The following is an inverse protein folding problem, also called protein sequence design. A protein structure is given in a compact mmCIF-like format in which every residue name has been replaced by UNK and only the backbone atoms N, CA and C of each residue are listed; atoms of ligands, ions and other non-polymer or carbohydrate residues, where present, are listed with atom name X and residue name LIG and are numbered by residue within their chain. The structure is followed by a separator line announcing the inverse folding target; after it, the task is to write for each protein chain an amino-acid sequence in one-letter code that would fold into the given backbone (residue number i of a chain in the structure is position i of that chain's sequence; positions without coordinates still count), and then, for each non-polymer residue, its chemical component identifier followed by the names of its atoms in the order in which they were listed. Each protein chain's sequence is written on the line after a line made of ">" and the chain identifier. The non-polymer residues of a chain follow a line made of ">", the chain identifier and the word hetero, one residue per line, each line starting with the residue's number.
data_IF_065344349162
#
_entry.id   IF_065344349162
#
_cell.length_a   1.000
_cell.length_b   1.000
_cell.length_c   1.000
_cell.angle_alpha   90.00
_cell.angle_beta   90.00
_cell.angle_gamma   90.00
#
_symmetry.space_group_name_H-M   'P 1'
#
loop_
_entity.id
_entity.type
_entity.pdbx_description
1 polymer ?
#
# COMPACT_ATOMS: atom_id res chain seq x y z
N UNK A 1 12.48 28.92 -11.05
CA UNK A 1 12.90 29.53 -9.27
C UNK A 1 12.35 30.57 -9.04
N UNK A 2 12.66 31.74 -9.42
CA UNK A 2 12.04 32.99 -8.68
C UNK A 2 10.80 33.00 -8.95
N UNK A 3 9.80 33.00 -9.01
CA UNK A 3 8.02 32.55 -9.19
C UNK A 3 7.97 31.39 -8.08
N UNK A 4 8.79 30.57 -7.56
CA UNK A 4 8.59 29.30 -6.65
C UNK A 4 8.65 30.18 -4.92
N UNK A 5 9.83 31.19 -5.56
CA UNK A 5 10.48 32.17 -4.21
C UNK A 5 9.22 32.99 -3.92
N UNK A 6 8.76 33.89 -4.99
CA UNK A 6 7.98 34.65 -4.62
C UNK A 6 6.65 34.30 -4.36
N UNK A 7 6.08 33.21 -4.24
CA UNK A 7 4.83 32.44 -3.93
C UNK A 7 5.19 32.23 -2.01
N UNK A 8 6.53 31.68 -2.31
CA UNK A 8 7.10 31.53 -0.87
C UNK A 8 7.07 32.89 0.27
N UNK A 9 7.42 33.90 -0.65
CA UNK A 9 7.18 35.09 0.13
C UNK A 9 5.38 35.42 0.32
N UNK A 10 5.06 35.28 -0.43
CA UNK A 10 3.67 35.66 -0.55
C UNK A 10 2.45 34.66 0.69
N UNK A 11 3.31 34.12 1.33
CA UNK A 11 2.88 32.95 2.46
C UNK A 11 2.46 31.48 2.08
N UNK A 12 3.06 31.28 0.85
CA UNK A 12 3.01 29.78 0.53
C UNK A 12 4.05 28.88 1.18
N UNK A 13 2.83 27.56 2.39
CA UNK A 13 3.84 26.94 3.03
C UNK A 13 4.48 25.73 2.41
N UNK A 14 4.37 25.04 1.02
CA UNK A 14 4.78 23.73 0.58
C UNK A 14 4.61 24.57 -0.99
N UNK A 15 6.39 24.47 -1.55
CA UNK A 15 6.06 24.84 -3.11
C UNK A 15 5.87 23.59 -3.88
N UNK A 16 5.30 23.71 -4.99
CA UNK A 16 4.89 22.44 -6.08
C UNK A 16 6.30 22.73 -7.41
N UNK A 17 6.83 22.00 -7.69
CA UNK A 17 7.69 22.58 -9.08
C UNK A 17 7.17 21.32 -10.02
N UNK A 18 6.22 21.92 -11.46
CA UNK A 18 5.84 20.88 -12.23
C UNK A 18 7.03 21.11 -13.26
N UNK A 19 6.77 19.94 -13.95
CA UNK A 19 7.92 19.59 -15.16
C UNK A 19 9.28 19.52 -15.67
N UNK A 20 9.74 19.14 -13.65
CA UNK A 20 11.27 19.44 -13.86
C UNK A 20 11.93 17.64 -14.40
N UNK A 21 12.81 17.92 -16.20
CA UNK A 21 13.21 17.09 -16.85
C UNK A 21 14.06 16.20 -16.62
N UNK A 22 14.94 16.16 -15.51
CA UNK A 22 16.08 15.39 -15.07
C UNK A 22 16.02 15.44 -13.47
N UNK A 23 16.74 14.42 -12.93
CA UNK A 23 16.98 14.66 -11.51
C UNK A 23 17.90 15.99 -11.15
N UNK A 24 18.47 16.67 -11.76
CA UNK A 24 19.25 17.61 -11.60
C UNK A 24 18.47 18.60 -11.51
N UNK A 25 18.02 19.10 -12.52
CA UNK A 25 16.67 20.02 -12.00
C UNK A 25 16.26 19.81 -10.92
N UNK A 26 15.59 18.49 -10.71
CA UNK A 26 14.74 18.64 -9.05
C UNK A 26 15.96 19.24 -8.02
N UNK A 27 16.94 18.59 -8.03
CA UNK A 27 17.96 19.04 -7.42
C UNK A 27 18.56 20.30 -7.17
N UNK A 28 18.59 20.70 -8.37
CA UNK A 28 18.61 22.12 -8.43
C UNK A 28 17.50 22.77 -8.05
N UNK A 29 16.64 22.73 -8.01
CA UNK A 29 14.96 23.32 -7.47
C UNK A 29 15.19 23.27 -6.11
N UNK A 30 15.23 22.16 -5.54
CA UNK A 30 15.21 21.50 -4.25
C UNK A 30 16.18 22.47 -3.13
N UNK A 31 17.42 22.61 -3.54
CA UNK A 31 18.33 23.25 -3.54
C UNK A 31 17.99 25.32 -2.89
N UNK A 32 17.61 25.63 -4.02
CA UNK A 32 17.19 27.03 -4.15
C UNK A 32 15.77 27.72 -3.96
N UNK A 33 15.02 26.77 -3.56
CA UNK A 33 14.01 27.11 -2.84
C UNK A 33 13.67 27.09 -1.53
N UNK A 34 13.44 28.63 -0.67
CA UNK A 34 13.19 28.66 0.64
C UNK A 34 12.55 27.96 1.85
N UNK A 35 11.61 27.25 1.11
CA UNK A 35 10.59 26.35 1.80
C UNK A 35 10.67 25.10 1.26
N UNK A 36 9.68 24.22 1.48
CA UNK A 36 9.80 22.62 1.34
C UNK A 36 9.29 22.41 0.11
N UNK A 37 9.64 21.74 -0.55
CA UNK A 37 9.68 21.20 -2.08
C UNK A 37 8.77 19.96 -2.26
N UNK A 38 7.38 19.60 -3.21
CA UNK A 38 6.75 18.73 -3.54
C UNK A 38 7.03 18.88 -4.67
N UNK A 39 7.08 17.24 -5.59
CA UNK A 39 6.98 16.92 -6.53
C UNK A 39 5.95 15.35 -7.08
N UNK A 40 5.56 15.95 -8.14
CA UNK A 40 4.74 14.62 -9.00
C UNK A 40 5.68 14.16 -9.79
N UNK A 41 5.41 12.39 -9.22
CA UNK A 41 5.79 11.15 -9.63
C UNK A 41 4.98 10.56 -10.43
N UNK A 42 3.52 10.75 -10.89
CA UNK A 42 2.46 10.71 -11.75
C UNK A 42 2.11 9.04 -11.19
N UNK A 43 2.63 8.25 -12.11
CA UNK A 43 2.20 6.63 -11.85
C UNK A 43 3.14 6.25 -10.14
N UNK A 44 4.01 6.67 -10.77
CA UNK A 44 5.16 6.00 -9.30
C UNK A 44 5.87 5.27 -9.47
N UNK A 45 5.13 3.99 -10.59
CA UNK A 45 5.82 2.98 -10.75
C UNK A 45 6.05 2.92 -12.46
N UNK A 46 5.88 3.71 -12.77
CA UNK A 46 6.11 3.79 -14.60
C UNK A 46 6.62 5.48 -15.09
N UNK A 47 7.57 4.94 -15.63
CA UNK A 47 8.46 6.40 -16.65
C UNK A 47 7.64 6.96 -17.65
N UNK A 48 8.33 8.22 -17.26
CA UNK A 48 7.21 9.02 -18.66
C UNK A 48 8.35 9.85 -18.99
N UNK A 49 7.99 10.72 -20.06
CA UNK A 49 8.74 11.32 -21.27
C UNK A 49 9.11 12.73 -20.30
N UNK A 50 8.40 13.04 -19.57
CA UNK A 50 8.75 14.23 -18.80
C UNK A 50 9.59 14.63 -17.20
N UNK A 51 8.82 14.44 -16.39
CA UNK A 51 9.28 14.08 -15.05
C UNK A 51 10.33 12.44 -14.86
N UNK A 52 11.34 12.48 -14.75
CA UNK A 52 12.26 10.83 -14.18
C UNK A 52 11.65 10.39 -13.35
N UNK A 53 11.14 8.91 -12.90
CA UNK A 53 11.13 7.95 -12.07
C UNK A 53 11.88 8.21 -11.20
N UNK A 54 12.08 8.52 -10.25
CA UNK A 54 12.69 8.77 -8.84
C UNK A 54 12.40 7.63 -7.77
N UNK A 55 12.74 7.46 -7.42
CA UNK A 55 12.37 6.64 -5.78
C UNK A 55 11.89 7.60 -4.60
N UNK A 56 10.83 7.87 -3.84
CA UNK A 56 10.77 8.60 -2.84
C UNK A 56 12.47 8.88 -1.86
N UNK A 57 13.01 7.85 -1.55
CA UNK A 57 14.24 7.96 -1.27
C UNK A 57 15.00 8.99 -2.10
N UNK A 58 15.90 8.36 -3.45
CA UNK A 58 16.40 9.24 -4.34
C UNK A 58 16.12 10.94 -4.52
N UNK A 59 14.55 11.26 -4.02
CA UNK A 59 13.98 12.36 -4.08
C UNK A 59 14.30 13.25 -2.82
N UNK A 60 14.31 12.50 -1.69
CA UNK A 60 14.52 13.16 -0.33
C UNK A 60 16.26 13.33 -0.21
N UNK A 61 17.11 12.38 -1.23
CA UNK A 61 18.74 12.49 -1.11
C UNK A 61 18.67 14.28 -1.69
N UNK A 62 17.77 14.42 -2.75
CA UNK A 62 17.63 15.73 -3.75
C UNK A 62 17.21 16.93 -3.25
N UNK A 63 16.69 16.35 -1.56
CA UNK A 63 16.54 17.86 -0.69
C UNK A 63 14.44 17.96 -1.32
N UNK A 64 13.92 16.94 -2.14
CA UNK A 64 12.37 16.77 -1.93
C UNK A 64 11.91 16.83 -0.33
N UNK A 65 11.06 17.26 -0.09
CA UNK A 65 10.29 17.21 1.08
C UNK A 65 9.29 16.33 1.16
N UNK A 66 8.36 16.39 -0.15
CA UNK A 66 7.23 15.34 -0.89
C UNK A 66 6.65 14.84 -1.69
N UNK A 67 6.87 13.97 -1.72
CA UNK A 67 6.45 13.53 -3.50
C UNK A 67 4.57 12.88 -3.29
N UNK A 68 4.04 13.52 -4.79
CA UNK A 68 2.49 12.55 -4.92
C UNK A 68 2.71 11.72 -6.03
N UNK A 69 1.36 11.26 -6.33
CA UNK A 69 1.57 9.64 -6.77
C UNK A 69 0.30 9.66 -7.66
N UNK A 70 -0.72 11.10 -8.45
CA UNK A 70 -2.13 11.08 -8.26
C UNK A 70 -2.64 10.43 -9.01
N UNK A 71 -1.79 9.70 -10.19
CA UNK A 71 -2.19 8.46 -10.91
C UNK A 71 -2.10 7.22 -10.93
N UNK A 72 -1.65 6.83 -9.62
CA UNK A 72 -1.01 5.96 -9.49
C UNK A 72 -2.36 4.48 -9.13
N UNK A 73 -2.93 5.12 -8.22
CA UNK A 73 -3.98 4.16 -7.55
C UNK A 73 -5.20 4.20 -8.84
N UNK A 74 -5.75 5.33 -9.43
CA UNK A 74 -6.60 5.24 -10.41
C UNK A 74 -5.84 4.17 -11.56
N UNK A 75 -4.81 4.32 -11.70
CA UNK A 75 -4.40 3.06 -12.93
C UNK A 75 -4.35 2.10 -12.94
N UNK A 76 -3.90 1.44 -11.83
CA UNK A 76 -3.79 0.27 -10.80
C UNK A 76 -5.33 0.11 -10.99
N UNK A 77 -6.39 0.73 -10.12
CA UNK A 77 -7.97 0.08 -10.40
C UNK A 77 -8.30 0.05 -11.94
N UNK A 78 -8.39 0.60 -12.80
CA UNK A 78 -8.62 0.21 -14.11
C UNK A 78 -7.98 -0.97 -14.71
N UNK A 79 -6.66 -0.90 -14.53
CA UNK A 79 -6.16 -2.14 -14.54
C UNK A 79 -7.14 -3.52 -14.11
N UNK A 80 -6.93 -3.68 -12.84
CA UNK A 80 -7.64 -4.41 -12.34
C UNK A 80 -9.24 -4.53 -12.54
N UNK A 81 -10.50 -3.73 -13.08
CA UNK A 81 -11.13 -4.40 -13.32
C UNK A 81 -10.98 -4.93 -14.78
N UNK A 82 -9.83 -4.24 -15.51
CA UNK A 82 -9.95 -5.15 -17.35
C UNK A 82 -9.11 -6.68 -17.32
N UNK A 83 -8.85 -6.72 -16.04
CA UNK A 83 -8.32 -8.03 -16.05
C UNK A 83 -9.71 -9.01 -14.85
N UNK A 84 -10.18 -8.58 -14.43
CA UNK A 84 -11.58 -9.20 -13.80
C UNK A 84 -12.94 -9.03 -15.53
N UNK A 85 -12.63 -8.08 -15.92
CA UNK A 85 -13.92 -8.23 -17.17
C UNK A 85 -13.04 -9.39 -18.24
N UNK A 86 -12.06 -9.38 -18.58
CA UNK A 86 -11.50 -10.33 -19.17
C UNK A 86 -11.86 -12.02 -18.14
N UNK A 87 -11.22 -12.36 -17.27
CA UNK A 87 -11.51 -13.22 -16.36
C UNK A 87 -13.19 -13.65 -17.08
N UNK A 88 -14.06 -12.71 -16.49
CA UNK A 88 -15.80 -13.55 -16.92
C UNK A 88 -15.76 -13.25 -17.88
N UNK A 89 -15.07 -12.96 -18.92
CA UNK A 89 -15.58 -12.94 -20.63
C UNK A 89 -14.40 -14.50 -21.20
N UNK A 90 -13.39 -14.94 -20.16
CA UNK A 90 -13.31 -15.82 -20.81
C UNK A 90 -13.90 -17.31 -19.90
N UNK A 91 -14.68 -17.11 -18.50
CA UNK A 91 -15.66 -18.12 -18.23
C UNK A 91 -16.69 -18.06 -19.15
N UNK A 92 -17.61 -16.97 -19.51
CA UNK A 92 -18.66 -17.15 -20.49
C UNK A 92 -18.34 -17.82 -21.81
N UNK A 93 -17.46 -17.50 -22.29
CA UNK A 93 -16.75 -18.00 -23.70
C UNK A 93 -16.60 -20.13 -23.84
N UNK A 94 -16.01 -20.29 -22.29
CA UNK A 94 -15.76 -21.75 -21.68
C UNK A 94 -16.92 -22.27 -21.04
N UNK A 95 -17.76 -21.76 -20.60
CA UNK A 95 -19.14 -22.31 -20.18
C UNK A 95 -18.74 -23.01 -18.66
N UNK A 96 -17.54 -22.55 -18.56
CA UNK A 96 -16.65 -23.15 -17.26
C UNK A 96 -16.57 -22.26 -15.95
N UNK A 97 -16.60 -22.60 -15.00
CA UNK A 97 -16.19 -21.75 -13.57
C UNK A 97 -15.06 -21.82 -13.72
N UNK A 98 -14.11 -20.65 -13.74
CA UNK A 98 -13.19 -19.83 -13.37
C UNK A 98 -12.69 -19.20 -11.92
N UNK A 99 -12.48 -20.23 -10.78
CA UNK A 99 -11.75 -19.42 -9.71
C UNK A 99 -10.49 -18.62 -9.32
N UNK A 100 -10.92 -17.85 -9.04
CA UNK A 100 -9.40 -16.86 -9.40
C UNK A 100 -9.34 -15.49 -8.11
N UNK A 101 -9.45 -16.23 -6.81
CA UNK A 101 -9.53 -15.37 -5.80
C UNK A 101 -9.05 -14.57 -5.28
N UNK A 102 -7.04 -14.65 -6.16
CA UNK A 102 -6.46 -13.50 -6.47
C UNK A 102 -6.41 -12.38 -7.03
N UNK A 103 -7.42 -12.48 -8.06
CA UNK A 103 -8.44 -11.46 -9.15
C UNK A 103 -9.30 -10.17 -8.12
N UNK A 104 -9.28 -10.17 -6.95
CA UNK A 104 -10.78 -9.57 -6.06
C UNK A 104 -9.89 -8.94 -4.43
N UNK A 105 -10.70 -8.15 -4.34
CA UNK A 105 -10.16 -7.89 -2.67
C UNK A 105 -11.55 -9.00 -2.21
N UNK A 106 -11.01 -9.41 -0.94
CA UNK A 106 -11.98 -10.47 -0.18
C UNK A 106 -13.10 -9.97 0.44
N UNK A 107 -14.02 -10.34 0.65
CA UNK A 107 -15.04 -10.12 1.36
C UNK A 107 -14.57 -9.39 3.03
N UNK A 108 -14.13 -10.72 3.17
CA UNK A 108 -13.41 -10.10 4.85
C UNK A 108 -12.58 -8.70 4.45
N UNK A 109 -11.32 -8.62 3.92
CA UNK A 109 -10.73 -7.43 3.18
C UNK A 109 -11.78 -5.93 3.10
N UNK A 110 -12.96 -6.26 2.32
CA UNK A 110 -13.97 -5.30 2.26
C UNK A 110 -14.27 -4.84 3.56
N UNK A 111 -14.87 -5.84 4.53
CA UNK A 111 -15.82 -5.42 5.69
C UNK A 111 -14.78 -4.48 6.57
N UNK A 112 -13.19 -5.34 6.37
CA UNK A 112 -12.28 -4.23 7.55
C UNK A 112 -11.98 -3.19 6.76
N UNK A 113 -12.12 -2.85 5.69
CA UNK A 113 -12.14 -1.40 4.63
C UNK A 113 -13.36 -0.74 5.06
N UNK A 114 -14.37 -1.22 5.72
CA UNK A 114 -15.48 -0.46 5.40
C UNK A 114 -15.78 -0.27 7.26
N UNK A 115 -14.20 -0.62 8.01
CA UNK A 115 -14.63 -0.67 9.46
C UNK A 115 -16.20 -0.96 10.05
N UNK A 116 -16.94 -2.26 9.17
CA UNK A 116 -17.91 -3.41 9.44
C UNK A 116 -18.08 -3.52 11.18
N UNK A 117 -16.64 -3.99 11.59
CA UNK A 117 -16.68 -3.81 13.44
C UNK A 117 -17.11 -2.94 14.23
N UNK A 118 -16.36 -1.90 13.99
CA UNK A 118 -16.64 -0.35 14.68
C UNK A 118 -18.08 -0.08 14.97
N UNK A 119 -18.95 -0.61 13.50
CA UNK A 119 -20.32 -0.85 13.24
C UNK A 119 -21.02 -1.44 14.40
N UNK A 120 -20.82 -2.94 14.50
CA UNK A 120 -21.17 -4.11 14.93
C UNK A 120 -21.06 -3.62 16.39
N UNK A 121 -19.60 -3.18 17.08
CA UNK A 121 -19.49 -3.09 18.33
C UNK A 121 -20.63 -1.39 18.95
N UNK A 122 -20.66 -0.26 18.08
CA UNK A 122 -21.55 0.74 18.46
C UNK A 122 -23.14 0.72 18.67
N UNK A 123 -23.27 -0.58 17.35
CA UNK A 123 -24.45 -1.21 17.77
C UNK A 123 -25.23 -1.83 19.14
N UNK A 124 -23.79 -2.86 19.72
CA UNK A 124 -24.39 -3.50 20.75
C UNK A 124 -24.51 -2.53 21.73
N UNK A 125 -23.29 -1.53 21.73
CA UNK A 125 -23.29 -0.75 23.22
C UNK A 125 -24.65 0.17 22.97
N UNK A 126 -25.17 0.43 21.83
CA UNK A 126 -26.00 1.48 22.01
C UNK A 126 -27.23 0.98 21.59
N UNK A 127 -27.91 0.09 20.49
CA UNK A 127 -29.10 -0.25 20.54
C UNK A 127 -29.49 -1.31 21.41
N UNK A 128 -30.53 -0.74 21.17
CA UNK A 128 -31.75 -1.58 22.20
C UNK A 128 -32.34 -2.78 21.85
N UNK A 129 -32.28 -4.00 22.75
CA UNK A 129 -32.94 -5.38 22.21
C UNK A 129 -33.67 -5.02 20.64
N UNK A 130 -35.15 -4.51 21.23
CA UNK A 130 -35.99 -4.57 20.00
C UNK A 130 -35.47 -4.15 18.49
N UNK A 131 -34.16 -2.83 18.74
CA UNK A 131 -33.63 -2.15 17.42
C UNK A 131 -32.55 -3.32 17.24
N UNK A 132 -31.98 -3.80 17.65
CA UNK A 132 -31.47 -5.56 16.89
C UNK A 132 -32.07 -5.79 16.21
N UNK A 133 -33.12 -6.45 17.04
CA UNK A 133 -34.43 -7.39 15.68
C UNK A 133 -34.86 -6.96 15.17
N UNK A 134 -35.03 -5.51 15.08
CA UNK A 134 -36.07 -5.19 13.85
C UNK A 134 -34.73 -5.15 12.74
N UNK A 135 -33.49 -4.64 13.50
CA UNK A 135 -32.54 -4.55 11.77
C UNK A 135 -31.61 -5.84 11.36
N UNK A 136 -31.60 -6.78 12.01
CA UNK A 136 -31.02 -8.36 11.94
C UNK A 136 -32.16 -9.13 11.66
N UNK A 137 -33.44 -9.18 12.40
CA UNK A 137 -34.48 -9.93 12.46
C UNK A 137 -34.17 -11.01 13.85
N UNK A 138 -35.06 -12.09 14.28
CA UNK A 138 -34.76 -12.60 15.45
C UNK A 138 -33.60 -13.68 15.07
N UNK A 139 -32.60 -13.58 15.96
CA UNK A 139 -31.03 -14.68 15.93
C UNK A 139 -30.28 -14.44 15.25
N UNK A 140 -30.66 -13.23 14.07
CA UNK A 140 -29.25 -13.07 13.58
C UNK A 140 -28.27 -12.27 13.54
N UNK A 141 -27.01 -12.56 14.13
CA UNK A 141 -26.25 -11.24 14.59
C UNK A 141 -25.51 -11.23 13.39
N UNK A 142 -25.15 -9.41 13.08
CA UNK A 142 -24.96 -9.07 11.81
C UNK A 142 -23.37 -10.02 11.27
N UNK A 143 -22.34 -10.42 12.42
CA UNK A 143 -21.80 -11.88 12.00
C UNK A 143 -21.70 -12.92 11.27
N UNK A 144 -23.46 -13.15 11.37
CA UNK A 144 -23.83 -14.16 10.48
C UNK A 144 -24.62 -13.74 9.20
N UNK A 145 -24.56 -12.62 8.92
CA UNK A 145 -25.18 -12.29 7.40
C UNK A 145 -23.85 -11.95 6.79
N UNK A 146 -22.55 -11.82 7.47
CA UNK A 146 -21.51 -11.67 6.96
C UNK A 146 -20.51 -12.77 7.23
N UNK A 147 -20.30 -14.09 6.85
CA UNK A 147 -19.44 -14.84 6.63
C UNK A 147 -17.71 -14.58 6.93
N UNK A 148 -16.90 -14.71 8.12
CA UNK A 148 -15.51 -14.82 7.85
C UNK A 148 -14.92 -13.68 8.92
N UNK A 149 -15.35 -12.85 9.66
CA UNK A 149 -14.94 -12.25 10.65
C UNK A 149 -14.50 -13.00 12.02
N UNK A 150 -13.48 -13.97 12.63
CA UNK A 150 -13.38 -13.79 13.64
C UNK A 150 -13.15 -12.92 14.62
N UNK A 151 -14.12 -12.79 15.59
CA UNK A 151 -13.87 -11.88 16.76
C UNK A 151 -12.66 -11.89 17.35
N UNK A 152 -11.70 -11.09 17.26
CA UNK A 152 -10.52 -11.10 18.34
C UNK A 152 -10.82 -11.02 19.61
N UNK A 153 -10.66 -11.90 20.23
CA UNK A 153 -11.10 -12.18 21.60
C UNK A 153 -9.85 -10.69 22.22
N UNK A 154 -10.71 -9.49 23.34
CA UNK A 154 -9.98 -8.74 24.18
C UNK A 154 -10.38 -9.28 25.02
N UNK A 155 -9.50 -10.19 25.57
CA UNK A 155 -9.25 -11.08 27.21
C UNK A 155 -8.13 -9.49 27.73
N UNK A 156 -8.95 -9.00 29.23
CA UNK A 156 -8.34 -7.82 29.58
C UNK A 156 -6.85 -8.24 30.46
N UNK A 157 -6.35 -7.02 30.47
CA UNK A 157 -5.27 -7.07 31.06
C UNK A 157 -3.83 -7.39 29.99
N UNK A 158 -3.33 -6.12 30.57
CA UNK A 158 -1.63 -5.82 29.90
C UNK A 158 -0.77 -7.24 29.30
N UNK A 159 -0.65 -7.11 27.91
CA UNK A 159 0.76 -7.25 27.08
C UNK A 159 1.77 -6.24 26.92
N UNK A 160 2.69 -6.16 27.48
CA UNK A 160 3.95 -5.76 26.69
C UNK A 160 4.09 -6.40 25.26
N UNK A 161 4.59 -6.14 24.24
CA UNK A 161 5.04 -6.73 23.02
C UNK A 161 5.86 -7.26 22.89
N UNK A 162 6.66 -8.50 23.23
CA UNK A 162 7.70 -9.25 22.29
C UNK A 162 7.07 -9.85 21.01
N UNK A 163 8.39 -9.39 20.58
CA UNK A 163 8.30 -9.53 19.31
C UNK A 163 8.72 -11.24 19.24
N UNK A 164 8.09 -11.69 18.07
CA UNK A 164 8.59 -13.05 17.72
C UNK A 164 9.70 -12.95 16.74
N UNK A 165 11.01 -13.68 17.41
CA UNK A 165 11.85 -13.67 16.03
C UNK A 165 11.30 -14.96 15.35
N UNK A 166 11.73 -14.26 13.97
CA UNK A 166 11.79 -15.43 13.10
C UNK A 166 12.46 -16.01 12.87
N UNK A 167 12.58 -17.16 13.69
CA UNK A 167 13.36 -18.55 13.78
C UNK A 167 13.09 -19.93 12.55
N UNK A 168 13.29 -19.18 10.91
CA UNK A 168 13.53 -20.25 10.14
C UNK A 168 14.83 -20.66 10.15
N UNK A 169 15.29 -21.84 10.78
CA UNK A 169 16.57 -22.92 10.12
C UNK A 169 16.68 -22.92 9.03
N UNK A 170 17.42 -22.83 8.06
CA UNK A 170 17.72 -23.27 7.59
C UNK A 170 19.32 -24.20 7.26
N UNK A 171 19.03 -25.43 7.70
CA UNK A 171 20.50 -26.13 7.59
C UNK A 171 21.43 -25.64 6.41
N UNK A 172 22.26 -24.87 6.62
CA UNK A 172 23.31 -25.08 5.31
C UNK A 172 24.40 -25.58 5.61
N UNK A 173 24.36 -26.66 5.13
CA UNK A 173 25.30 -28.07 5.18
C UNK A 173 26.72 -27.01 4.25
N UNK A 174 27.44 -26.37 5.52
CA UNK A 174 28.60 -26.13 4.97
C UNK A 174 29.75 -27.12 4.42
N UNK A 175 30.14 -27.83 3.13
CA UNK A 175 31.27 -27.86 2.62
C UNK A 175 32.23 -27.44 2.56
N UNK A 176 33.28 -27.39 3.62
CA UNK A 176 34.51 -27.04 3.90
C UNK A 176 35.61 -27.24 2.94
N UNK A 177 36.33 -25.95 1.97
CA UNK A 177 37.31 -26.32 1.20
C UNK A 177 38.70 -26.39 1.94
N UNK A 178 39.44 -26.98 1.23
CA UNK A 178 40.45 -27.30 1.61
C UNK A 178 41.49 -26.40 0.83
N UNK A 179 42.23 -25.92 1.36
CA UNK A 179 43.32 -24.90 0.74
C UNK A 179 44.23 -25.55 0.26
N UNK A 180 44.89 -24.69 -0.46
CA UNK A 180 46.38 -24.75 -1.52
C UNK A 180 47.24 -25.38 -1.15
N UNK A 181 47.61 -26.60 -1.43
CA UNK A 181 49.50 -26.84 -1.14
C UNK A 181 50.30 -27.24 -3.24
N UNK A 182 50.89 -26.48 -3.38
CA UNK A 182 52.28 -26.33 -4.20
C UNK A 182 52.91 -28.17 -4.30
N UNK A 183 52.75 -28.62 -5.33
CA UNK A 183 53.99 -29.09 -5.83
C UNK A 183 53.94 -29.29 -7.38
N UNK A 184 54.81 -29.25 -8.24
CA UNK A 184 56.02 -29.40 -8.80
C UNK A 184 56.24 -31.25 -9.85
N UNK A 185 56.82 -30.76 -10.54
CA UNK A 185 57.32 -32.29 -11.34
C UNK A 185 56.46 -32.64 -12.20
N UNK A 186 56.68 -33.14 -13.25
CA UNK A 186 57.70 -32.98 -14.51
C UNK A 186 56.99 -32.72 -15.76
#
# INVERSE_FOLDING_TARGET
>A
MRRLNLYAEAGADLLFADAAMSADDIGTIAKNVVKPLSVNMGFGIRQRSITPLLSAKQLQDLGVAVVIYPRLLTACALRGMKNGLQLLKQSLASGKVIDRPEALVSFEELHDIMSTHEIEEMEQRYLTRGQLEAKYGRGRKASMIMPGAKAKSVRGDRMVAVHPSTSSGRTVRRTAKPGAKSKQTA
#
